data_IF_076848134796
#
_entry.id   IF_076848134796
#
_cell.length_a   1.000
_cell.length_b   1.000
_cell.length_c   1.000
_cell.angle_alpha   90.00
_cell.angle_beta   90.00
_cell.angle_gamma   90.00
#
_symmetry.space_group_name_H-M   'P 1'
#
loop_
_entity.id
_entity.type
_entity.pdbx_description
1 polymer ?
#
# COMPACT_ATOMS: atom_id res chain seq x y z
N UNK A 1 -18.53 21.90 -23.42
CA UNK A 1 -17.52 21.59 -24.04
C UNK A 1 -16.46 23.12 -23.03
N UNK A 2 -16.05 22.39 -21.77
CA UNK A 2 -14.97 21.69 -21.34
C UNK A 2 -14.87 21.28 -20.49
N UNK A 3 -14.51 20.02 -20.19
CA UNK A 3 -14.32 18.66 -18.54
C UNK A 3 -13.12 19.80 -17.84
N UNK A 4 -13.61 20.13 -17.13
CA UNK A 4 -12.81 20.91 -16.28
C UNK A 4 -12.27 19.91 -15.20
N UNK A 5 -11.73 19.33 -15.25
CA UNK A 5 -11.12 17.65 -15.21
C UNK A 5 -10.93 17.89 -13.32
N UNK A 6 -11.78 17.04 -12.54
CA UNK A 6 -11.41 15.99 -11.51
C UNK A 6 -9.80 16.89 -10.35
N UNK A 7 -10.57 17.97 -10.10
CA UNK A 7 -9.69 18.94 -8.83
C UNK A 7 -9.16 18.57 -7.88
N UNK A 8 -9.34 17.16 -7.41
CA UNK A 8 -9.28 16.88 -5.94
C UNK A 8 -9.08 15.55 -6.34
N UNK A 9 -8.32 15.08 -6.79
CA UNK A 9 -6.94 14.20 -6.37
C UNK A 9 -6.09 14.78 -4.81
N UNK A 10 -7.03 15.01 -4.16
CA UNK A 10 -6.52 15.48 -2.42
C UNK A 10 -5.14 15.09 -2.32
N UNK A 11 -4.40 16.64 -2.05
CA UNK A 11 -3.46 16.84 -0.95
C UNK A 11 -3.58 16.17 0.51
N UNK A 12 -2.35 15.23 0.32
CA UNK A 12 -2.23 14.50 1.53
C UNK A 12 -0.38 14.12 1.17
N UNK A 13 0.17 14.84 2.03
CA UNK A 13 1.40 14.89 2.67
C UNK A 13 2.76 14.60 1.74
N UNK A 14 2.97 15.53 0.83
CA UNK A 14 4.33 15.90 1.56
C UNK A 14 5.43 15.81 2.73
N UNK A 15 5.51 14.38 2.94
CA UNK A 15 6.36 14.30 4.54
C UNK A 15 7.95 14.25 3.67
N UNK A 16 8.57 15.99 4.44
CA UNK A 16 9.91 15.49 4.02
C UNK A 16 11.20 14.51 4.22
N UNK A 17 11.41 13.75 3.54
CA UNK A 17 12.19 12.39 3.58
C UNK A 17 12.42 11.67 2.42
N UNK A 18 12.97 10.27 1.95
CA UNK A 18 13.01 9.03 1.01
C UNK A 18 11.72 8.83 1.74
N UNK A 19 10.55 8.49 0.42
CA UNK A 19 9.63 8.52 0.10
C UNK A 19 9.53 6.47 0.91
N UNK A 20 8.42 6.65 1.75
CA UNK A 20 8.23 5.71 1.84
C UNK A 20 7.85 4.78 1.35
N UNK A 21 8.63 3.39 1.51
CA UNK A 21 8.44 2.35 0.12
C UNK A 21 6.88 1.44 0.36
N UNK A 22 6.60 1.35 1.16
CA UNK A 22 4.78 1.15 1.33
C UNK A 22 4.10 2.25 1.15
N UNK A 23 3.23 2.20 0.31
CA UNK A 23 2.08 3.85 0.28
C UNK A 23 0.61 2.91 0.53
N UNK A 24 -0.48 3.47 1.02
CA UNK A 24 -1.69 2.91 1.21
C UNK A 24 -2.11 2.58 0.19
N UNK A 25 -1.97 2.75 -0.80
CA UNK A 25 -2.33 2.17 -2.25
C UNK A 25 -1.42 1.30 -2.55
N UNK A 26 -0.31 0.90 -2.42
CA UNK A 26 0.29 -0.61 -2.27
C UNK A 26 0.16 -1.20 -1.28
N UNK A 27 -0.47 -0.94 -0.26
CA UNK A 27 -1.42 -1.90 0.92
C UNK A 27 -2.23 -2.34 0.51
N UNK A 28 -3.05 -1.60 -0.02
CA UNK A 28 -4.65 -2.00 -0.38
C UNK A 28 -4.11 -3.09 -1.93
N UNK A 29 -3.46 -2.72 -2.06
CA UNK A 29 -3.03 -3.95 -3.46
C UNK A 29 -2.29 -5.40 -2.84
N UNK A 30 -1.45 -4.71 -2.02
CA UNK A 30 -1.45 -6.19 -0.92
C UNK A 30 -2.04 -7.30 -0.37
N UNK A 31 -2.60 -6.40 0.16
CA UNK A 31 -4.44 -7.31 0.65
C UNK A 31 -5.13 -7.58 0.01
N UNK A 32 -5.20 -7.03 -1.37
CA UNK A 32 -5.79 -7.92 -2.36
C UNK A 32 -5.90 -9.43 -3.09
N UNK A 33 -4.46 -8.83 -3.15
CA UNK A 33 -3.37 -10.28 -3.68
C UNK A 33 -3.05 -10.98 -2.62
N UNK A 34 -2.74 -10.81 -1.20
CA UNK A 34 -3.07 -11.58 -0.20
C UNK A 34 -4.16 -12.93 0.14
N UNK A 35 -5.35 -11.84 -0.07
CA UNK A 35 -6.85 -12.74 -0.03
C UNK A 35 -6.78 -13.76 -1.49
N UNK A 36 -6.12 -13.76 -2.54
CA UNK A 36 -5.72 -14.71 -3.31
C UNK A 36 -4.85 -15.76 -2.98
N UNK A 37 -5.53 -16.78 -2.79
CA UNK A 37 -4.46 -18.31 -2.68
C UNK A 37 -3.40 -18.77 -3.87
N UNK A 38 -3.23 -17.92 -4.95
CA UNK A 38 -2.71 -18.11 -5.96
C UNK A 38 -1.55 -16.51 -5.91
N UNK A 39 -1.45 -16.20 -4.97
CA UNK A 39 -0.56 -14.86 -4.74
C UNK A 39 0.91 -15.12 -4.81
N UNK A 40 1.71 -15.24 -5.27
CA UNK A 40 3.25 -15.49 -5.21
C UNK A 40 3.98 -14.03 -3.90
N UNK A 41 4.02 -14.58 -2.98
CA UNK A 41 4.30 -13.02 -2.10
C UNK A 41 5.70 -12.80 -2.37
N UNK A 42 6.94 -13.12 -3.23
CA UNK A 42 7.70 -12.81 -3.78
C UNK A 42 7.61 -12.02 -4.90
N UNK A 43 6.71 -12.71 -5.65
CA UNK A 43 6.47 -11.57 -7.11
C UNK A 43 5.51 -10.24 -6.66
N UNK A 44 4.93 -10.61 -5.86
CA UNK A 44 4.26 -8.97 -5.30
C UNK A 44 5.28 -8.20 -4.65
N UNK A 45 5.92 -8.32 -3.94
CA UNK A 45 6.64 -7.81 -3.39
C UNK A 45 8.12 -6.94 -4.47
N UNK A 46 8.18 -8.45 -5.73
CA UNK A 46 9.19 -7.76 -6.39
C UNK A 46 8.28 -6.11 -7.13
N UNK A 47 6.88 -6.84 -7.71
CA UNK A 47 6.45 -5.81 -8.53
C UNK A 47 5.79 -4.61 -7.13
N UNK A 48 5.78 -4.32 -6.17
CA UNK A 48 5.40 -3.66 -5.70
C UNK A 48 6.46 -2.85 -5.12
N UNK A 49 8.00 -3.10 -5.22
CA UNK A 49 9.55 -2.73 -5.16
C UNK A 49 9.56 -2.69 -3.76
N UNK A 50 8.76 -3.48 -2.53
CA UNK A 50 8.98 -3.81 -1.26
C UNK A 50 9.66 -5.01 -0.80
N UNK A 51 10.00 -5.13 0.23
CA UNK A 51 11.01 -6.55 0.87
C UNK A 51 9.83 -7.08 1.54
N UNK A 52 9.65 -8.29 1.76
CA UNK A 52 9.30 -9.14 2.43
C UNK A 52 8.99 -8.80 3.63
N UNK A 53 9.98 -8.21 4.37
CA UNK A 53 10.09 -7.83 5.87
C UNK A 53 9.09 -6.36 5.75
N UNK A 54 8.97 -5.64 4.85
CA UNK A 54 8.33 -4.45 4.49
C UNK A 54 6.52 -4.48 4.67
N UNK A 55 6.50 -6.00 3.92
CA UNK A 55 5.04 -6.49 3.67
C UNK A 55 4.73 -6.98 4.60
N UNK A 56 5.23 -7.85 5.81
CA UNK A 56 5.05 -8.60 7.18
C UNK A 56 4.93 -7.90 8.50
N UNK A 57 5.47 -6.46 7.74
CA UNK A 57 5.35 -5.47 9.15
C UNK A 57 4.22 -4.69 8.93
N UNK A 58 3.62 -4.63 7.72
CA UNK A 58 2.06 -4.02 7.61
C UNK A 58 1.22 -5.36 7.73
N UNK A 59 1.69 -5.86 6.96
CA UNK A 59 -0.46 -7.49 6.71
C UNK A 59 0.58 -8.94 7.48
N UNK A 60 -0.23 -9.66 8.09
CA UNK A 60 0.13 -10.87 8.29
C UNK A 60 0.24 -11.87 7.09
N UNK A 61 0.69 -12.86 7.39
CA UNK A 61 0.59 -13.96 6.37
C UNK A 61 -0.95 -14.60 5.90
N UNK A 62 -1.50 -14.46 6.99
CA UNK A 62 -2.78 -14.52 7.19
C UNK A 62 -3.90 -13.45 6.19
N UNK A 63 -3.13 -12.29 5.60
CA UNK A 63 -3.71 -10.90 4.69
C UNK A 63 -4.51 -10.27 5.90
N UNK A 64 -4.18 -10.37 7.47
CA UNK A 64 -5.09 -9.90 8.39
C UNK A 64 -4.12 -8.13 8.49
N UNK A 65 -4.47 -6.97 8.16
CA UNK A 65 -3.69 -5.81 8.68
C UNK A 65 -3.33 -5.76 9.66
N UNK A 66 -1.90 -5.37 10.50
CA UNK A 66 -1.40 -4.94 11.43
C UNK A 66 -1.25 -3.87 12.00
N UNK A 67 -1.04 -3.27 13.02
CA UNK A 67 -1.26 -1.87 13.56
C UNK A 67 -0.02 -0.74 12.43
N UNK A 68 0.54 -0.98 12.24
CA UNK A 68 1.47 -0.21 11.03
C UNK A 68 0.71 -0.12 9.79
N UNK A 69 0.35 -1.27 9.43
CA UNK A 69 -0.66 -1.20 8.30
C UNK A 69 -1.54 -0.28 8.44
N UNK A 70 -2.40 -0.37 9.60
CA UNK A 70 -3.37 0.42 9.76
C UNK A 70 -3.07 2.01 9.91
N UNK A 71 -1.96 2.31 11.00
CA UNK A 71 -1.16 3.25 10.93
C UNK A 71 -1.12 4.09 9.44
N UNK A 72 -1.01 3.19 8.76
CA UNK A 72 -0.20 3.69 7.11
C UNK A 72 -1.79 4.25 6.49
N UNK A 73 -2.80 3.22 6.43
CA UNK A 73 -3.69 3.50 6.08
C UNK A 73 -4.44 4.62 7.05
N UNK A 74 -4.36 4.97 7.91
CA UNK A 74 -5.16 6.25 8.77
C UNK A 74 -4.63 7.21 8.63
N UNK A 75 -3.63 7.57 7.97
CA UNK A 75 -2.09 8.53 7.84
C UNK A 75 -2.55 9.12 6.30
N UNK A 76 -3.17 8.69 5.95
CA UNK A 76 -4.02 8.81 4.47
C UNK A 76 -5.33 9.53 4.32
#
# INVERSE_FOLDING_TARGET
MLSAGLASARARGRNGGRPYKMTPVKLRLAMASMGQSETKVSTLCQELGITRQTLYRHISPVGQLRADGIKLLNRG
#
